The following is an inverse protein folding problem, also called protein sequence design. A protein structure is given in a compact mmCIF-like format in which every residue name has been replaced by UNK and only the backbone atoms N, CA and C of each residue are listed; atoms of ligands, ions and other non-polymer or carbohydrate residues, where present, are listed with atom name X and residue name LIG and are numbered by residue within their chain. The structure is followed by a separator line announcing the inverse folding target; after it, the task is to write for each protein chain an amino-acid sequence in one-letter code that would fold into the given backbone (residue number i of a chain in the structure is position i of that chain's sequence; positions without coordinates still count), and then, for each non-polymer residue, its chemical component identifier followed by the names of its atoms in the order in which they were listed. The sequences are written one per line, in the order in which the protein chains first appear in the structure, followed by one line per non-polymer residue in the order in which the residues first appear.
data_IF_280360033634
#
_entry.id   IF_280360033634
#
_cell.length_a   1.000
_cell.length_b   1.000
_cell.length_c   1.000
_cell.angle_alpha   90.00
_cell.angle_beta   90.00
_cell.angle_gamma   90.00
#
_symmetry.space_group_name_H-M   'P 1'
#
loop_
_entity.id
_entity.type
_entity.pdbx_description
1 polymer ?
#
# COMPACT_ATOMS: atom_id res chain seq x y z
N UNK A 1 -18.40 -9.77 -1.55
CA UNK A 1 -17.50 -10.19 -0.49
C UNK A 1 -18.42 -9.65 1.21
N UNK A 2 -19.10 -9.14 1.34
CA UNK A 2 -20.14 -8.46 2.68
C UNK A 2 -19.52 -7.48 3.33
N UNK A 3 -18.60 -7.06 3.34
CA UNK A 3 -17.23 -6.50 3.96
C UNK A 3 -17.62 -4.53 3.86
N UNK A 4 -18.63 -4.33 3.48
CA UNK A 4 -19.36 -3.10 3.34
C UNK A 4 -19.68 -2.55 5.06
N UNK A 5 -18.60 -2.74 6.03
CA UNK A 5 -19.30 -2.03 7.31
C UNK A 5 -17.85 -1.15 7.90
N UNK A 6 -18.65 -0.60 8.59
CA UNK A 6 -17.84 0.70 9.19
C UNK A 6 -15.88 0.93 9.92
N UNK A 7 -16.34 -0.29 10.09
CA UNK A 7 -15.30 -1.22 10.72
C UNK A 7 -14.43 -1.70 9.97
N UNK A 8 -14.47 -2.28 8.71
CA UNK A 8 -13.71 -2.63 7.58
C UNK A 8 -13.30 -1.40 6.92
N UNK A 9 -14.07 -0.43 6.21
CA UNK A 9 -13.46 1.16 6.08
C UNK A 9 -12.78 1.79 6.95
N UNK A 10 -12.58 1.46 8.19
CA UNK A 10 -11.38 1.82 9.09
C UNK A 10 -10.17 1.03 9.54
N UNK A 11 -10.55 0.03 8.36
CA UNK A 11 -9.37 -0.84 9.15
C UNK A 11 -8.06 -0.12 8.25
N UNK A 12 -6.85 -0.47 8.60
CA UNK A 12 -5.79 -0.54 7.48
C UNK A 12 -5.46 -1.00 6.85
N UNK A 13 -4.95 -0.50 5.31
CA UNK A 13 -4.23 -1.32 4.41
C UNK A 13 -3.08 -2.13 4.75
N UNK A 14 -3.22 -3.29 4.41
CA UNK A 14 -1.76 -3.69 3.78
C UNK A 14 -1.32 -3.60 2.62
N UNK A 15 0.19 -3.78 2.63
CA UNK A 15 1.09 -3.65 0.78
C UNK A 15 0.70 -5.04 0.37
N UNK A 16 0.43 -4.87 -0.97
CA UNK A 16 0.30 -6.27 -1.37
C UNK A 16 1.23 -6.49 -2.54
N UNK A 17 2.51 -5.40 -2.56
CA UNK A 17 3.59 -5.86 -3.74
C UNK A 17 4.68 -6.73 -3.71
N UNK A 18 4.34 -7.63 -1.95
CA UNK A 18 5.37 -8.53 -1.48
C UNK A 18 4.84 -9.28 -0.24
N UNK A 19 4.80 -10.66 -0.48
CA UNK A 19 4.21 -11.54 0.04
C UNK A 19 4.79 -12.89 0.03
N UNK A 20 4.65 -13.07 2.10
CA UNK A 20 5.87 -14.34 2.39
C UNK A 20 4.44 -14.91 3.08
N UNK A 21 4.14 -16.46 2.88
CA UNK A 21 3.39 -17.43 3.43
C UNK A 21 4.65 -18.79 4.20
N UNK A 22 4.08 -18.83 4.96
CA UNK A 22 4.49 -20.13 5.56
C UNK A 22 3.93 -21.34 5.09
N UNK A 23 4.42 -22.27 4.57
CA UNK A 23 4.57 -23.86 3.78
C UNK A 23 3.26 -24.49 4.77
N UNK A 24 1.95 -24.43 3.93
CA UNK A 24 0.96 -25.51 4.68
C UNK A 24 -0.35 -24.93 4.26
N UNK A 25 -1.26 -25.85 4.49
CA UNK A 25 -2.89 -25.94 4.54
C UNK A 25 -2.83 -24.78 4.55
N UNK A 26 -2.74 -24.27 5.77
CA UNK A 26 -3.97 -23.02 6.42
C UNK A 26 -3.72 -21.94 4.89
N UNK A 27 -1.96 -21.66 4.82
CA UNK A 27 -1.61 -20.57 3.78
C UNK A 27 -2.32 -20.91 2.48
N UNK A 28 -2.20 -21.65 2.21
CA UNK A 28 -2.66 -22.04 0.85
C UNK A 28 -4.25 -21.63 0.92
N UNK A 29 -4.95 -22.32 1.61
CA UNK A 29 -6.51 -22.03 2.20
C UNK A 29 -6.94 -20.35 1.93
N UNK A 30 -5.86 -19.71 2.62
CA UNK A 30 -6.13 -18.07 2.55
C UNK A 30 -5.96 -17.94 1.22
N UNK A 31 -4.25 -18.23 0.76
CA UNK A 31 -4.40 -17.81 -0.50
C UNK A 31 -5.34 -17.94 -2.02
N UNK A 32 -5.96 -19.20 -1.78
CA UNK A 32 -6.63 -20.08 -2.48
C UNK A 32 -8.27 -19.19 -2.67
N UNK A 33 -8.24 -18.46 -1.06
CA UNK A 33 -9.83 -17.88 -0.83
C UNK A 33 -9.24 -16.49 -1.74
N UNK A 34 -8.23 -15.94 -0.89
CA UNK A 34 -7.63 -14.49 -1.98
C UNK A 34 -7.72 -14.31 -3.54
N UNK A 35 -7.35 -15.43 -3.63
CA UNK A 35 -7.35 -15.38 -5.93
C UNK A 35 -8.87 -15.84 -5.84
N UNK A 36 -9.99 -16.46 -5.56
CA UNK A 36 -11.39 -16.56 -5.64
C UNK A 36 -12.27 -15.16 -5.36
N UNK A 37 -11.41 -14.20 -4.62
CA UNK A 37 -12.51 -13.10 -4.30
C UNK A 37 -11.99 -12.28 -5.34
N UNK A 38 -10.79 -12.18 -6.05
CA UNK A 38 -10.48 -11.73 -6.94
C UNK A 38 -11.16 -11.96 -8.12
N UNK A 39 -11.38 -13.53 -8.22
CA UNK A 39 -12.72 -13.22 -9.41
C UNK A 39 -13.97 -13.27 -9.70
N UNK A 40 -14.45 -12.57 -8.46
CA UNK A 40 -15.59 -12.26 -8.24
C UNK A 40 -16.19 -10.50 -8.93
N UNK A 41 -17.35 -11.16 -9.96
CA UNK A 41 -17.42 -10.07 -10.78
C UNK A 41 -18.00 -8.74 -9.67
N UNK A 42 -17.40 -7.77 -10.07
CA UNK A 42 -17.68 -6.39 -9.41
C UNK A 42 -16.93 -5.99 -8.42
N UNK A 43 -15.84 -7.08 -7.90
CA UNK A 43 -15.08 -6.80 -6.59
C UNK A 43 -14.06 -6.15 -7.23
N UNK A 44 -12.77 -6.14 -8.49
CA UNK A 44 -12.21 -5.61 -8.65
C UNK A 44 -12.80 -3.89 -9.79
N UNK A 45 -12.11 -2.74 -9.71
CA UNK A 45 -12.18 -1.82 -10.67
C UNK A 45 -12.27 -2.21 -12.41
N UNK A 46 -11.90 -3.24 -12.85
CA UNK A 46 -11.60 -3.05 -14.16
C UNK A 46 -12.59 -4.17 -14.44
N UNK A 47 -14.26 -4.37 -13.86
CA UNK A 47 -15.32 -4.75 -14.70
C UNK A 47 -16.29 -3.26 -15.13
N UNK A 48 -16.45 -3.98 -16.30
CA UNK A 48 -17.18 -2.54 -17.21
C UNK A 48 -18.53 -2.02 -16.90
N UNK A 49 -18.93 -2.38 -15.66
CA UNK A 49 -20.43 -2.38 -14.95
C UNK A 49 -20.26 -1.73 -13.85
N UNK A 50 -19.75 -0.02 -14.65
CA UNK A 50 -19.89 1.38 -13.10
C UNK A 50 -20.60 1.29 -12.31
N UNK A 51 -20.49 0.32 -11.11
CA UNK A 51 -21.20 0.82 -10.08
C UNK A 51 -20.41 2.25 -9.56
N UNK A 52 -21.33 3.22 -9.06
CA UNK A 52 -20.59 4.41 -9.11
C UNK A 52 -19.93 4.17 -7.40
N UNK A 53 -18.70 4.77 -7.87
CA UNK A 53 -17.64 4.96 -6.72
C UNK A 53 -18.39 6.02 -5.62
N UNK A 54 -18.27 5.48 -4.11
CA UNK A 54 -18.20 7.21 -2.69
C UNK A 54 -17.67 8.37 -3.31
N UNK A 55 -17.94 9.62 -3.10
CA UNK A 55 -17.78 10.81 -3.56
C UNK A 55 -16.73 10.72 -2.44
N UNK A 56 -15.52 10.78 -2.93
CA UNK A 56 -13.80 10.71 -1.83
C UNK A 56 -13.07 9.41 -1.84
N UNK A 57 -13.53 8.41 -2.76
CA UNK A 57 -12.97 6.77 -2.78
C UNK A 57 -11.51 7.48 -3.60
N UNK A 58 -10.51 7.29 -3.17
CA UNK A 58 -9.36 7.15 -4.16
C UNK A 58 -8.65 5.30 -4.62
N UNK A 59 -9.09 5.27 -5.68
CA UNK A 59 -8.94 4.03 -6.21
C UNK A 59 -7.94 3.13 -5.73
N UNK A 60 -7.57 2.41 -5.29
CA UNK A 60 -6.93 1.05 -4.23
C UNK A 60 -6.71 0.39 -5.35
N UNK A 61 -5.30 -0.35 -5.46
CA UNK A 61 -4.82 -1.11 -6.43
C UNK A 61 -5.84 -2.55 -5.68
N UNK A 62 -6.66 -2.92 -7.17
CA UNK A 62 -7.44 -3.66 -7.35
C UNK A 62 -6.93 -4.78 -6.24
N UNK A 63 -6.44 -5.53 -6.04
CA UNK A 63 -5.88 -6.93 -5.08
C UNK A 63 -5.43 -6.91 -4.20
N UNK A 64 -5.12 -5.56 -3.71
CA UNK A 64 -4.66 -5.78 -2.37
C UNK A 64 -5.62 -4.85 -1.56
N UNK A 65 -6.66 -4.41 -1.89
CA UNK A 65 -7.95 -4.14 -1.44
C UNK A 65 -8.70 -5.51 -0.94
N UNK A 66 -9.00 -6.41 -1.59
CA UNK A 66 -9.24 -7.73 -1.54
C UNK A 66 -8.23 -8.58 -0.49
N UNK A 67 -6.97 -7.99 -0.26
CA UNK A 67 -6.33 -9.03 0.48
C UNK A 67 -6.41 -8.31 1.83
N UNK A 68 -6.65 -6.85 2.06
CA UNK A 68 -6.37 -6.39 3.16
C UNK A 68 -7.97 -6.77 3.67
N UNK A 69 -9.28 -6.32 3.45
CA UNK A 69 -10.32 -7.10 3.87
C UNK A 69 -10.42 -8.66 4.05
N UNK A 70 -9.76 -9.42 3.67
CA UNK A 70 -9.73 -10.56 4.20
C UNK A 70 -8.60 -11.24 5.46
N UNK A 71 -7.47 -10.62 5.10
CA UNK A 71 -6.68 -10.46 6.75
C UNK A 71 -7.53 -9.58 7.80
N UNK A 72 -8.26 -8.52 7.85
CA UNK A 72 -9.22 -8.24 8.71
C UNK A 72 -9.90 -8.96 9.05
N UNK A 73 -10.83 -10.04 8.12
CA UNK A 73 -11.82 -11.38 8.14
C UNK A 73 -11.25 -12.52 9.35
N UNK A 74 -10.09 -12.72 8.80
CA UNK A 74 -9.24 -13.49 9.68
C UNK A 74 -8.48 -13.43 10.67
N UNK A 75 -8.99 -12.61 11.14
CA UNK A 75 -8.16 -11.72 12.78
C UNK A 75 -6.49 -11.72 12.23
N UNK A 76 -5.72 -11.61 11.36
CA UNK A 76 -4.11 -11.38 11.13
C UNK A 76 -3.99 -10.51 11.38
N UNK A 77 -2.66 -10.16 12.33
CA UNK A 77 -1.96 -9.26 12.73
C UNK A 77 -1.09 -8.90 11.45
N UNK A 78 -1.19 -7.45 11.46
CA UNK A 78 -0.68 -6.72 10.69
C UNK A 78 0.73 -6.18 11.04
N UNK A 79 1.88 -6.21 10.11
CA UNK A 79 3.18 -5.40 10.28
C UNK A 79 3.57 -4.57 8.93
N UNK A 80 4.48 -3.56 9.74
CA UNK A 80 4.17 -2.71 8.95
C UNK A 80 4.91 -3.03 7.40
N UNK A 81 4.91 -2.02 6.37
CA UNK A 81 5.43 -2.56 5.16
C UNK A 81 6.88 -2.65 5.69
N UNK A 82 7.34 -3.62 4.63
CA UNK A 82 9.16 -4.52 5.02
C UNK A 82 9.92 -3.24 4.01
N UNK A 83 9.34 -2.46 3.38
CA UNK A 83 10.38 -1.77 2.27
C UNK A 83 10.81 -0.33 3.33
N UNK A 84 11.35 0.40 2.06
CA UNK A 84 11.89 1.68 2.92
C UNK A 84 10.88 2.89 3.06
N UNK A 85 9.69 2.52 2.92
CA UNK A 85 8.04 3.31 3.59
C UNK A 85 7.70 3.08 4.35
N UNK A 86 7.90 1.75 4.56
CA UNK A 86 7.15 1.43 6.28
C UNK A 86 8.18 1.06 7.04
N UNK A 87 9.47 1.52 7.40
CA UNK A 87 10.72 1.39 8.31
C UNK A 87 10.45 2.09 8.96
N UNK A 88 9.88 3.49 9.16
CA UNK A 88 10.07 4.63 10.03
C UNK A 88 9.12 4.34 11.05
N UNK A 89 8.10 3.47 11.49
CA UNK A 89 7.36 3.49 12.67
C UNK A 89 7.91 2.88 13.66
N UNK A 90 8.05 3.01 15.55
CA UNK A 90 8.78 2.43 15.96
C UNK A 90 8.18 0.60 16.53
N UNK A 91 8.54 0.19 17.14
CA UNK A 91 7.52 -1.10 16.82
C UNK A 91 8.00 -2.63 16.52
N UNK A 92 8.04 -2.42 15.24
CA UNK A 92 8.50 -3.74 14.61
C UNK A 92 9.77 -4.58 14.63
N UNK A 93 9.68 -5.37 14.62
CA UNK A 93 11.10 -6.56 14.83
C UNK A 93 11.97 -7.33 14.01
N UNK A 94 10.71 -6.88 12.49
CA UNK A 94 11.97 -7.00 11.25
C UNK A 94 12.64 -6.29 10.65
N UNK A 95 12.23 -4.92 10.95
CA UNK A 95 13.00 -3.99 10.30
C UNK A 95 13.11 -4.00 8.28
N UNK A 96 13.60 -3.17 7.55
CA UNK A 96 13.93 -3.13 6.55
C UNK A 96 14.30 -4.26 5.96
N UNK A 97 13.61 -5.22 5.19
CA UNK A 97 13.88 -6.22 3.91
C UNK A 97 14.53 -6.16 2.83
N UNK A 98 13.68 -5.39 2.13
CA UNK A 98 14.00 -4.81 0.58
C UNK A 98 13.68 -3.47 0.49
N UNK A 99 14.45 -2.88 -0.64
CA UNK A 99 13.90 -1.63 -1.51
C UNK A 99 13.14 -1.93 -2.66
N UNK A 100 12.00 -1.24 -2.36
CA UNK A 100 10.28 -1.10 -3.50
C UNK A 100 11.49 -0.37 -4.51
N UNK A 101 11.40 -0.61 -6.02
CA UNK A 101 11.77 -0.21 -7.15
C UNK A 101 10.73 0.73 -7.70
N UNK A 102 10.13 1.24 -6.45
CA UNK A 102 8.73 2.42 -7.17
C UNK A 102 9.99 3.40 -7.72
N UNK A 103 10.71 3.88 -7.05
CA UNK A 103 12.01 5.16 -7.55
C UNK A 103 11.97 5.08 -8.78
N UNK A 104 11.02 6.01 -9.42
CA UNK A 104 11.41 6.32 -10.38
C UNK A 104 12.65 7.26 -10.72
N UNK A 105 13.75 6.83 -11.47
CA UNK A 105 14.89 7.32 -11.71
C UNK A 105 14.61 9.03 -11.81
N UNK A 106 15.15 9.65 -11.26
CA UNK A 106 14.79 11.16 -11.43
C UNK A 106 16.05 11.69 -12.01
N UNK A 107 15.53 12.42 -13.59
CA UNK A 107 16.25 12.78 -14.63
C UNK A 107 17.54 13.47 -13.85
N UNK A 108 19.04 13.41 -14.37
CA UNK A 108 20.26 14.62 -13.54
C UNK A 108 19.52 15.78 -13.53
N UNK A 109 18.45 16.59 -14.60
CA UNK A 109 17.52 17.55 -14.50
C UNK A 109 16.68 17.93 -13.12
N UNK A 110 16.13 16.77 -12.90
CA UNK A 110 15.21 17.01 -11.64
C UNK A 110 16.47 17.36 -10.50
N UNK A 111 17.34 16.10 -10.13
CA UNK A 111 18.23 16.16 -9.22
C UNK A 111 18.67 17.65 -9.06
N UNK A 112 19.57 18.39 -10.46
CA UNK A 112 20.18 19.38 -10.51
C UNK A 112 19.09 20.73 -9.84
N UNK A 113 17.66 20.48 -10.27
CA UNK A 113 17.03 21.30 -9.70
C UNK A 113 16.53 21.49 -8.68
N UNK A 114 16.24 20.59 -8.11
CA UNK A 114 16.80 20.16 -6.20
C UNK A 114 17.55 20.62 -5.56
N UNK A 115 18.70 20.47 -6.31
CA UNK A 115 19.68 21.14 -5.61
C UNK A 115 19.89 23.03 -5.41
N UNK A 116 19.73 23.45 -6.58
CA UNK A 116 19.42 24.54 -7.04
C UNK A 116 18.62 25.68 -6.29
N UNK A 117 17.02 24.91 -6.08
CA UNK A 117 16.33 25.05 -5.03
C UNK A 117 16.44 24.96 -3.30
N UNK A 118 16.89 24.00 -3.15
CA UNK A 118 17.86 24.09 -1.81
C UNK A 118 18.94 25.01 -1.37
N UNK A 119 19.54 25.55 -2.34
CA UNK A 119 21.40 26.28 -1.99
C UNK A 119 20.29 27.92 -2.23
N UNK A 120 19.05 27.94 -2.87
CA UNK A 120 18.57 29.38 -3.36
C UNK A 120 17.61 29.49 -1.61
N UNK A 121 17.27 28.95 -0.97
CA UNK A 121 15.99 28.42 -0.08
C UNK A 121 16.93 28.90 1.10
N UNK A 122 17.86 28.10 1.29
CA UNK A 122 19.13 28.76 2.15
C UNK A 122 19.66 29.84 2.16
N UNK A 123 19.92 30.65 1.03
CA UNK A 123 20.18 31.79 1.00
C UNK A 123 19.26 33.01 0.89
N UNK A 124 17.88 33.18 0.91
CA UNK A 124 16.69 33.52 1.20
C UNK A 124 16.51 33.57 2.95
N UNK A 125 17.09 32.65 3.45
CA UNK A 125 16.84 32.14 4.87
C UNK A 125 17.77 33.41 5.53
N UNK A 126 19.17 32.60 5.05
CA UNK A 126 20.44 33.29 5.45
C UNK A 126 20.53 35.42 5.22
N UNK A 127 19.60 35.81 4.54
CA UNK A 127 19.29 37.40 4.16
C UNK A 127 17.94 37.99 5.22
N UNK A 128 17.28 37.03 5.67
CA UNK A 128 16.23 37.58 6.71
C UNK A 128 16.81 37.47 8.28
N UNK A 129 18.18 36.87 8.33
CA UNK A 129 18.71 37.11 9.79
C UNK A 129 19.58 38.72 10.17
#
# INVERSE_FOLDING_TARGET
MGADTDEVRAAPMLAAGFQLYAAGNRSRAFVAEWLRCCTIPGVLPDDPDGSAEPTGFRSHRHDQSVLSVLAHRHGLGLHQDPSQFGWRLPGEPFGQVFDLHRRRTRSLGARLRGAIRRLQGHRQAALHR
#
